data_IF_256168039810
#
_entry.id   IF_256168039810
#
_cell.length_a   1.000
_cell.length_b   1.000
_cell.length_c   1.000
_cell.angle_alpha   90.00
_cell.angle_beta   90.00
_cell.angle_gamma   90.00
#
_symmetry.space_group_name_H-M   'P 1'
#
loop_
_entity.id
_entity.type
_entity.pdbx_description
1 polymer ?
#
# COMPACT_ATOMS: atom_id res chain seq x y z
N UNK A 1 45.95 2.25 -18.69
CA UNK A 1 45.10 3.26 -18.55
C UNK A 1 44.10 3.15 -19.18
N UNK A 2 43.70 2.65 -20.42
CA UNK A 2 42.43 2.63 -21.07
C UNK A 2 41.46 0.98 -20.62
N UNK A 3 42.16 0.45 -19.89
CA UNK A 3 41.47 -1.07 -19.05
C UNK A 3 41.10 -0.89 -17.92
N UNK A 4 41.71 0.43 -17.36
CA UNK A 4 40.88 0.54 -15.84
C UNK A 4 39.88 1.66 -15.85
N UNK A 5 39.20 2.31 -17.18
CA UNK A 5 38.61 3.34 -17.20
C UNK A 5 37.08 1.80 -17.45
N UNK A 6 37.36 0.58 -18.28
CA UNK A 6 36.48 0.07 -18.21
C UNK A 6 35.65 -0.57 -17.29
N UNK A 7 37.04 -1.23 -16.66
CA UNK A 7 36.30 -1.69 -15.01
C UNK A 7 35.52 -0.81 -14.46
N UNK A 8 36.36 0.58 -14.05
CA UNK A 8 35.04 1.79 -13.70
C UNK A 8 33.49 1.71 -13.62
N UNK A 9 33.36 1.51 -15.28
CA UNK A 9 32.28 1.82 -15.90
C UNK A 9 31.17 1.02 -15.65
N UNK A 10 31.91 -0.42 -15.13
CA UNK A 10 31.27 -1.72 -14.54
C UNK A 10 31.06 -1.42 -13.05
N UNK A 11 30.97 -0.68 -12.17
CA UNK A 11 30.56 -0.74 -10.76
C UNK A 11 29.62 0.35 -11.05
N UNK A 12 29.43 1.27 -11.90
CA UNK A 12 28.21 2.16 -12.03
C UNK A 12 26.48 1.33 -11.98
N UNK A 13 26.38 0.04 -12.51
CA UNK A 13 25.33 -0.53 -13.08
C UNK A 13 24.56 -1.04 -11.41
N UNK A 14 25.00 -0.63 -10.30
CA UNK A 14 24.31 -1.88 -9.03
C UNK A 14 23.43 -0.42 -8.55
N UNK A 15 22.55 0.28 -8.80
CA UNK A 15 21.20 0.82 -8.06
C UNK A 15 20.17 0.92 -9.43
N UNK A 16 18.90 -0.39 -9.30
CA UNK A 16 17.67 0.68 -9.55
C UNK A 16 16.68 -0.98 -9.03
N UNK A 17 16.35 -1.08 -8.15
CA UNK A 17 14.93 -1.76 -7.73
C UNK A 17 14.04 -1.01 -6.57
N UNK A 18 13.68 0.43 -7.02
CA UNK A 18 12.11 0.83 -6.59
C UNK A 18 11.25 0.66 -7.48
N UNK A 19 10.36 -0.54 -7.23
CA UNK A 19 9.26 -0.95 -8.08
C UNK A 19 7.98 -0.45 -7.00
N UNK A 20 7.21 0.64 -7.95
CA UNK A 20 5.89 1.25 -7.71
C UNK A 20 5.05 -0.22 -8.34
N UNK A 21 4.02 -0.86 -7.26
CA UNK A 21 2.96 -1.28 -7.01
C UNK A 21 1.81 -0.42 -7.24
N UNK A 22 1.51 -0.60 -8.37
CA UNK A 22 0.21 -0.16 -8.65
C UNK A 22 -0.98 -0.96 -8.95
N UNK A 23 -2.52 -0.01 -8.01
CA UNK A 23 -3.58 -1.48 -7.95
C UNK A 23 -4.55 -0.22 -8.16
N UNK A 24 -5.76 -1.07 -9.51
CA UNK A 24 -6.89 -0.01 -9.21
C UNK A 24 -7.66 -1.04 -8.96
N UNK A 25 -8.70 -0.19 -8.04
CA UNK A 25 -9.48 -0.88 -6.96
C UNK A 25 -11.42 -1.31 -8.02
N UNK A 26 -11.49 -2.50 -7.60
CA UNK A 26 -13.20 -2.41 -8.32
C UNK A 26 -14.54 -2.25 -7.07
N UNK A 27 -14.47 -2.83 -5.86
CA UNK A 27 -15.45 -2.77 -4.98
C UNK A 27 -14.60 -2.38 -3.77
N UNK A 28 -15.26 -1.45 -3.03
CA UNK A 28 -15.06 -1.31 -1.59
C UNK A 28 -16.22 -1.49 -0.45
N UNK A 29 -15.58 -1.93 0.80
CA UNK A 29 -16.64 -1.59 2.17
C UNK A 29 -15.82 -1.08 3.18
N UNK A 30 -16.44 -1.27 4.33
CA UNK A 30 -15.93 -0.50 6.02
C UNK A 30 -16.70 -1.08 6.58
N UNK A 31 -16.59 -1.11 7.60
CA UNK A 31 -17.20 -0.96 8.96
C UNK A 31 -16.12 -0.27 10.17
N UNK A 32 -16.76 -0.05 11.23
CA UNK A 32 -16.68 0.79 12.31
C UNK A 32 -16.75 0.56 13.36
N UNK A 33 -15.45 1.00 14.18
CA UNK A 33 -15.35 0.54 16.06
C UNK A 33 -16.21 1.79 16.60
N UNK A 34 -16.76 1.38 17.49
CA UNK A 34 -17.49 2.16 18.50
C UNK A 34 -18.07 1.23 20.24
N UNK A 35 -17.32 2.03 20.96
CA UNK A 35 -17.14 1.42 22.10
C UNK A 35 -16.13 0.01 22.24
N UNK A 36 -15.80 -0.61 21.47
CA UNK A 36 -14.94 -1.79 21.53
C UNK A 36 -15.78 -2.71 21.09
N UNK A 37 -16.61 -2.56 19.83
CA UNK A 37 -17.89 -3.25 19.32
C UNK A 37 -17.42 -2.92 17.56
N UNK A 38 -17.16 -3.78 17.29
CA UNK A 38 -17.12 -3.25 15.34
C UNK A 38 -18.75 -3.83 14.93
N UNK A 39 -19.14 -2.73 13.98
CA UNK A 39 -20.16 -3.14 13.42
C UNK A 39 -20.10 -4.03 12.51
N UNK A 40 -21.33 -4.56 11.81
CA UNK A 40 -21.44 -5.33 10.91
C UNK A 40 -20.07 -4.21 9.72
N UNK A 41 -19.87 -5.52 8.52
CA UNK A 41 -19.55 -4.86 7.08
C UNK A 41 -20.72 -4.41 6.12
N UNK A 42 -20.59 -3.49 5.54
CA UNK A 42 -21.49 -2.03 5.15
C UNK A 42 -21.02 -3.39 3.70
N UNK A 43 -22.32 -3.15 2.92
CA UNK A 43 -22.60 -3.69 1.60
C UNK A 43 -21.90 -3.35 0.66
N UNK A 44 -21.10 -4.35 0.27
CA UNK A 44 -19.90 -3.75 -1.08
C UNK A 44 -20.34 -2.55 -2.36
N UNK A 45 -19.41 -1.46 -2.52
CA UNK A 45 -20.02 -0.53 -3.14
C UNK A 45 -18.85 -0.65 -4.48
N UNK A 46 -19.49 -0.14 -5.60
CA UNK A 46 -18.36 -0.01 -6.47
C UNK A 46 -17.13 1.40 -6.25
N UNK A 47 -16.20 1.26 -6.77
CA UNK A 47 -14.73 1.66 -6.37
C UNK A 47 -13.76 1.99 -7.73
N UNK A 48 -13.22 3.03 -8.15
CA UNK A 48 -12.44 3.05 -9.01
C UNK A 48 -11.27 4.06 -8.94
N UNK A 49 -10.05 3.60 -7.53
CA UNK A 49 -9.32 4.33 -7.06
C UNK A 49 -7.97 3.50 -7.89
N UNK A 50 -7.09 4.72 -8.05
CA UNK A 50 -5.85 4.17 -8.04
C UNK A 50 -5.15 4.25 -6.61
N UNK A 51 -4.37 3.03 -6.41
CA UNK A 51 -3.62 2.74 -5.20
C UNK A 51 -1.73 2.46 -5.72
N UNK A 52 -1.13 3.69 -5.23
CA UNK A 52 0.13 3.54 -5.71
C UNK A 52 0.80 2.66 -4.52
N UNK A 53 1.90 2.04 -4.27
CA UNK A 53 2.43 1.20 -3.23
C UNK A 53 3.99 1.86 -3.63
N UNK A 54 4.63 2.31 -2.86
CA UNK A 54 6.13 2.78 -3.20
C UNK A 54 6.54 2.72 -2.09
N UNK A 55 7.94 1.42 -2.07
CA UNK A 55 8.42 0.64 -0.90
C UNK A 55 9.47 1.63 -0.68
N UNK A 56 10.44 1.88 -1.93
CA UNK A 56 11.42 2.75 -1.95
C UNK A 56 11.63 4.16 -1.13
N UNK A 57 10.19 4.55 -1.09
CA UNK A 57 10.05 5.85 -0.66
C UNK A 57 9.13 6.05 0.88
N UNK A 58 8.98 4.94 0.97
CA UNK A 58 7.71 4.26 2.23
C UNK A 58 6.65 4.99 2.17
N UNK A 59 5.63 4.76 1.31
CA UNK A 59 4.85 6.05 0.88
C UNK A 59 4.20 4.95 -0.01
N UNK A 60 2.39 5.10 0.50
CA UNK A 60 1.33 4.52 -0.43
C UNK A 60 0.28 5.61 -0.07
N UNK A 61 -0.40 5.52 -1.70
CA UNK A 61 -1.10 6.62 -1.91
C UNK A 61 -2.47 6.26 -2.71
N UNK A 62 -3.25 6.73 -2.09
CA UNK A 62 -4.78 6.50 -2.73
C UNK A 62 -5.28 7.19 -3.24
N UNK A 63 -5.17 7.31 -4.47
CA UNK A 63 -6.25 8.71 -5.24
C UNK A 63 -7.88 8.49 -5.46
N UNK A 64 -8.44 8.62 -4.34
CA UNK A 64 -9.84 9.18 -4.30
C UNK A 64 -10.38 10.15 -4.23
N UNK A 65 -11.95 10.48 -4.19
CA UNK A 65 -11.93 11.77 -4.61
C UNK A 65 -10.91 12.97 -3.18
N UNK A 66 -10.77 12.21 -2.76
CA UNK A 66 -9.91 13.02 -1.19
C UNK A 66 -8.43 12.37 -1.25
N UNK A 67 -7.32 12.27 -1.85
CA UNK A 67 -6.24 11.76 -2.14
C UNK A 67 -5.80 11.71 -0.46
N UNK A 68 -5.45 10.54 -0.25
CA UNK A 68 -4.72 9.90 1.16
C UNK A 68 -3.35 9.46 1.17
N UNK A 69 -2.74 9.58 2.00
CA UNK A 69 -1.33 9.53 2.00
C UNK A 69 -1.10 8.62 3.09
N UNK A 70 -0.22 7.87 3.26
CA UNK A 70 0.32 7.07 4.25
C UNK A 70 1.86 6.87 3.90
N UNK A 71 2.23 7.20 5.36
CA UNK A 71 4.05 7.33 5.39
C UNK A 71 4.35 6.07 6.32
N UNK A 72 4.80 5.03 5.35
CA UNK A 72 5.21 3.62 5.92
C UNK A 72 6.29 4.20 7.18
N UNK A 73 6.07 3.24 8.20
CA UNK A 73 6.94 3.23 9.44
C UNK A 73 7.77 1.93 9.63
N UNK A 74 7.02 0.69 9.13
CA UNK A 74 7.73 -0.18 8.89
C UNK A 74 6.67 -1.33 8.25
N UNK A 75 7.18 -2.27 7.73
CA UNK A 75 6.55 -3.44 7.22
C UNK A 75 7.54 -4.55 7.24
N UNK A 76 6.53 -5.91 6.69
CA UNK A 76 6.93 -7.18 6.52
C UNK A 76 5.92 -7.72 5.11
N UNK A 77 6.87 -8.39 4.36
CA UNK A 77 6.05 -8.90 2.87
C UNK A 77 6.20 -10.62 3.67
N UNK A 78 5.65 -11.18 3.29
CA UNK A 78 5.46 -12.60 3.59
C UNK A 78 4.14 -13.12 3.48
N UNK A 79 4.48 -14.56 2.70
CA UNK A 79 3.76 -15.56 2.29
C UNK A 79 2.56 -14.83 1.38
N UNK A 80 2.71 -13.57 0.70
CA UNK A 80 2.16 -13.20 -0.25
C UNK A 80 1.02 -12.64 -0.05
N UNK A 81 1.48 -11.62 1.19
CA UNK A 81 0.58 -10.79 2.37
C UNK A 81 2.28 -10.04 2.95
N UNK A 82 1.56 -8.93 2.42
CA UNK A 82 2.02 -6.83 2.88
C UNK A 82 1.24 -6.68 3.69
N UNK A 83 2.45 -6.35 5.13
CA UNK A 83 1.45 -5.69 6.24
C UNK A 83 2.66 -4.17 6.41
N UNK A 84 1.62 -3.72 6.68
CA UNK A 84 2.38 -2.01 6.98
C UNK A 84 2.11 -1.29 7.95
N UNK A 85 2.56 -0.84 9.09
CA UNK A 85 2.53 0.04 9.88
C UNK A 85 2.31 1.55 9.04
N UNK A 86 1.68 2.36 9.41
CA UNK A 86 1.61 3.63 8.57
C UNK A 86 1.24 4.93 9.64
N UNK A 87 1.60 5.85 9.16
CA UNK A 87 1.08 7.07 10.08
C UNK A 87 0.53 7.75 8.84
N UNK A 88 -0.82 8.15 8.82
CA UNK A 88 -1.69 8.90 8.00
C UNK A 88 -1.37 10.94 8.11
N UNK A 89 -1.77 11.26 6.82
CA UNK A 89 -1.25 12.91 7.09
C UNK A 89 -1.90 13.77 7.96
N UNK A 90 -2.79 13.14 8.65
CA UNK A 90 -3.41 13.46 10.10
C UNK A 90 -2.78 13.22 11.68
N UNK A 91 -1.44 12.35 11.26
CA UNK A 91 -0.78 11.53 11.86
C UNK A 91 -1.43 10.67 12.81
N UNK A 92 -3.03 10.02 12.30
CA UNK A 92 -3.26 8.79 12.99
C UNK A 92 -2.48 7.70 12.58
N UNK A 93 -2.50 6.80 13.88
CA UNK A 93 -1.52 4.99 13.02
C UNK A 93 -2.70 4.45 12.69
N UNK A 94 -1.84 3.73 11.20
CA UNK A 94 -3.01 2.82 10.81
C UNK A 94 -2.18 1.49 10.39
N UNK A 95 -2.46 0.21 9.84
CA UNK A 95 -2.16 -0.76 9.60
C UNK A 95 -2.76 -0.67 7.97
N UNK A 96 -1.88 -0.98 6.95
CA UNK A 96 -2.44 -1.52 5.30
C UNK A 96 -1.79 -2.65 5.16
N UNK A 97 -2.43 -3.46 4.97
CA UNK A 97 -2.40 -5.24 4.70
C UNK A 97 -3.12 -5.47 3.33
N UNK A 98 -1.99 -5.61 1.99
CA UNK A 98 -2.21 -6.33 0.87
C UNK A 98 -1.85 -7.55 0.73
N UNK A 99 -2.81 -8.10 0.46
CA UNK A 99 -3.37 -9.93 0.27
C UNK A 99 -3.40 -10.10 -0.77
N UNK A 100 -2.36 -10.90 -1.69
CA UNK A 100 -2.25 -10.76 -3.02
C UNK A 100 -3.71 -12.30 -3.68
N UNK A 101 -3.24 -13.62 -3.05
CA UNK A 101 -3.98 -14.23 -3.00
C UNK A 101 -5.71 -14.32 -3.67
N UNK A 102 -6.20 -13.30 -2.87
CA UNK A 102 -7.94 -12.79 -2.91
C UNK A 102 -7.99 -11.57 -3.03
N UNK A 103 -6.46 -10.69 -3.67
CA UNK A 103 -6.67 -9.90 -4.25
C UNK A 103 -7.46 -8.09 -3.37
N UNK A 104 -6.90 -7.86 -1.92
CA UNK A 104 -7.81 -7.42 -0.93
C UNK A 104 -6.52 -6.82 0.10
N UNK A 105 -6.71 -5.26 -0.26
CA UNK A 105 -6.34 -3.92 0.32
C UNK A 105 -6.96 -3.58 1.18
N UNK A 106 -6.77 -4.30 2.58
CA UNK A 106 -7.07 -3.47 4.01
C UNK A 106 -6.20 -2.47 4.27
N UNK A 107 -7.59 -1.44 5.16
CA UNK A 107 -6.72 -0.22 5.73
C UNK A 107 -7.74 -0.11 7.01
N UNK A 108 -6.48 -0.43 8.09
CA UNK A 108 -7.13 -0.53 9.80
C UNK A 108 -6.86 0.50 10.42
N UNK A 109 -7.61 1.33 10.88
CA UNK A 109 -7.49 2.12 12.33
C UNK A 109 -8.18 1.44 13.70
N UNK A 110 -7.87 1.85 14.72
CA UNK A 110 -8.48 1.48 15.76
C UNK A 110 -9.86 1.75 15.92
N UNK A 111 -10.31 2.63 15.43
CA UNK A 111 -12.21 3.07 15.32
C UNK A 111 -12.59 2.78 14.01
N UNK A 112 -11.73 2.64 12.86
CA UNK A 112 -12.50 1.95 11.35
C UNK A 112 -11.48 1.09 10.35
N UNK A 113 -12.27 0.46 9.86
CA UNK A 113 -11.79 -0.76 8.63
C UNK A 113 -12.42 -0.43 7.37
N UNK A 114 -11.67 0.04 6.46
CA UNK A 114 -12.36 -0.85 5.02
C UNK A 114 -11.17 -1.46 4.18
N UNK A 115 -12.02 -1.79 3.13
CA UNK A 115 -11.24 -2.94 2.51
C UNK A 115 -11.52 -2.56 0.93
N UNK A 116 -10.73 -2.84 0.00
CA UNK A 116 -10.50 -2.59 -1.58
C UNK A 116 -10.27 -4.17 -1.59
N UNK A 117 -11.20 -4.76 -3.09
CA UNK A 117 -11.50 -5.35 -4.08
C UNK A 117 -9.95 -4.61 -5.40
N UNK A 118 -8.96 -5.06 -5.64
CA UNK A 118 -8.05 -4.41 -6.64
C UNK A 118 -7.50 -5.76 -7.77
N UNK A 119 -7.03 -5.26 -8.54
CA UNK A 119 -6.37 -5.76 -10.10
C UNK A 119 -4.96 -5.03 -9.58
N UNK A 120 -4.01 -5.83 -9.94
CA UNK A 120 -2.84 -4.69 -10.14
C UNK A 120 -2.51 -4.58 -11.58
N UNK A 121 -2.33 -3.43 -11.74
CA UNK A 121 -1.60 -2.66 -12.98
C UNK A 121 -0.90 -2.63 -13.56
N UNK A 122 0.20 -2.56 -14.59
CA UNK A 122 1.38 -2.60 -14.93
C UNK A 122 1.40 -0.84 -14.97
#
# INVERSE_FOLDING_TARGET
>A
MKKLLTVFLLMLSVVSFGQILKLRTTYYTYRVNQNSVWSDWESWKKASVLISVNISDQRIVVDSNTTQTYDILDGIYKDGIGKYYCMDANGRRCIIEIVNENRKLYVRYNDWEHVYEFFVIK
#
